data_IF_002928609684
#
_entry.id   IF_002928609684
#
_cell.length_a   1.000
_cell.length_b   1.000
_cell.length_c   1.000
_cell.angle_alpha   90.00
_cell.angle_beta   90.00
_cell.angle_gamma   90.00
#
_symmetry.space_group_name_H-M   'P 1'
#
loop_
_entity.id
_entity.type
_entity.pdbx_description
1 polymer ?
#
# COMPACT_ATOMS: atom_id res chain seq x y z
N UNK A 1 -5.01 0.58 25.62
CA UNK A 1 -5.66 0.19 23.90
C UNK A 1 -5.57 -1.28 24.28
N UNK A 2 -6.98 -1.59 23.54
CA UNK A 2 -6.77 -3.68 23.16
C UNK A 2 -6.34 -3.87 21.74
N UNK A 3 -5.95 -4.58 21.54
CA UNK A 3 -5.55 -4.81 20.23
C UNK A 3 -6.78 -4.86 18.78
N UNK A 4 -7.49 -5.05 19.02
CA UNK A 4 -8.85 -4.36 18.31
C UNK A 4 -9.07 -2.49 18.64
N UNK A 5 -8.71 -1.80 19.24
CA UNK A 5 -8.53 -0.60 19.39
C UNK A 5 -7.55 -0.17 18.43
N UNK A 6 -6.37 -0.70 18.60
CA UNK A 6 -5.26 0.03 17.64
C UNK A 6 -5.33 -1.17 16.41
N UNK A 7 -5.97 -2.04 16.21
CA UNK A 7 -6.30 -2.40 14.59
C UNK A 7 -7.41 -1.36 14.15
N UNK A 8 -7.87 -0.83 14.98
CA UNK A 8 -8.91 0.50 13.85
C UNK A 8 -8.32 1.75 13.80
N UNK A 9 -7.26 2.04 15.04
CA UNK A 9 -6.69 3.22 14.86
C UNK A 9 -5.28 2.67 13.42
N UNK A 10 -5.02 1.67 13.31
CA UNK A 10 -3.89 1.57 12.48
C UNK A 10 -4.57 1.46 10.81
N UNK A 11 -5.88 1.21 10.52
CA UNK A 11 -6.59 1.43 9.54
C UNK A 11 -6.90 2.65 9.13
N UNK A 12 -7.42 3.87 10.22
CA UNK A 12 -7.70 5.09 10.11
C UNK A 12 -6.83 5.83 9.63
N UNK A 13 -5.16 5.86 10.32
CA UNK A 13 -4.11 6.07 10.36
C UNK A 13 -3.67 5.88 8.87
N UNK A 14 -3.88 4.92 8.27
CA UNK A 14 -3.87 4.02 6.71
C UNK A 14 -4.94 5.35 5.74
N UNK A 15 -6.18 4.89 6.43
CA UNK A 15 -6.87 5.89 5.39
C UNK A 15 -6.40 7.24 5.35
N UNK A 16 -6.18 8.17 6.61
CA UNK A 16 -5.86 9.47 6.60
C UNK A 16 -4.59 9.68 5.79
N UNK A 17 -3.07 8.88 6.01
CA UNK A 17 -2.18 9.15 4.79
C UNK A 17 -1.87 8.68 3.54
N UNK A 18 -3.14 7.56 3.61
CA UNK A 18 -3.44 7.79 1.74
C UNK A 18 -4.10 9.07 1.25
N UNK A 19 -5.12 9.28 1.84
CA UNK A 19 -5.92 10.71 1.65
C UNK A 19 -4.73 11.50 1.23
N UNK A 20 -3.99 12.19 3.01
CA UNK A 20 -2.83 13.33 2.23
C UNK A 20 -1.96 12.69 0.82
N UNK A 21 -1.74 11.72 0.77
CA UNK A 21 -0.67 11.51 -0.07
C UNK A 21 -1.36 11.78 -1.59
N UNK A 22 -2.53 11.18 -1.96
CA UNK A 22 -3.09 11.10 -3.14
C UNK A 22 -3.49 12.49 -3.53
N UNK A 23 -4.02 13.94 -2.29
CA UNK A 23 -3.95 15.25 -2.38
C UNK A 23 -2.51 15.70 -2.57
N UNK A 24 -1.63 15.37 -2.48
CA UNK A 24 -0.55 16.31 -2.71
C UNK A 24 0.08 15.74 -4.22
N UNK A 25 -0.67 14.37 -4.92
CA UNK A 25 -0.35 14.00 -6.10
C UNK A 25 -1.84 14.40 -7.09
N UNK A 26 -2.30 15.04 -6.80
CA UNK A 26 -3.53 15.61 -7.51
C UNK A 26 -3.59 15.71 -8.86
N UNK A 27 -3.89 14.95 -9.85
CA UNK A 27 -4.26 15.20 -11.35
C UNK A 27 -3.16 14.38 -11.77
N UNK A 28 -2.24 13.11 -11.51
CA UNK A 28 -1.96 11.86 -11.44
C UNK A 28 -2.38 11.02 -11.57
N UNK A 29 -1.57 9.54 -12.20
CA UNK A 29 -2.10 8.36 -11.86
C UNK A 29 -1.96 7.61 -10.55
N UNK A 30 -1.29 8.42 -9.74
CA UNK A 30 -0.84 8.18 -7.94
C UNK A 30 -2.23 8.78 -7.29
N UNK A 31 -2.66 9.71 -7.75
CA UNK A 31 -3.76 10.49 -6.95
C UNK A 31 -5.01 8.97 -7.09
N UNK A 32 -5.00 8.33 -7.94
CA UNK A 32 -6.38 7.52 -7.77
C UNK A 32 -5.87 6.16 -7.00
N UNK A 33 -4.47 6.24 -7.28
CA UNK A 33 -3.70 4.72 -6.96
C UNK A 33 -4.17 4.98 -5.20
N UNK A 34 -3.60 6.18 -4.65
CA UNK A 34 -3.73 6.68 -3.33
C UNK A 34 -5.26 6.63 -2.90
N UNK A 35 -6.14 7.37 -3.61
CA UNK A 35 -7.80 7.21 -3.51
C UNK A 35 -8.09 5.70 -2.96
N UNK A 36 -7.90 4.81 -3.97
CA UNK A 36 -7.82 2.94 -3.95
C UNK A 36 -7.84 2.35 -2.65
N UNK A 37 -6.41 2.80 -2.29
CA UNK A 37 -5.45 2.27 -1.07
C UNK A 37 -6.59 2.95 0.32
N UNK A 38 -6.60 4.07 0.00
CA UNK A 38 -7.45 5.14 1.44
C UNK A 38 -9.03 4.21 1.67
N UNK A 39 -9.79 4.17 0.49
CA UNK A 39 -11.25 2.92 0.59
C UNK A 39 -10.71 1.87 0.74
N UNK A 40 -9.80 1.41 1.22
CA UNK A 40 -9.38 0.06 1.14
C UNK A 40 -9.31 0.12 2.64
N UNK A 41 -8.97 0.84 3.33
CA UNK A 41 -8.00 0.67 4.74
C UNK A 41 -9.29 1.27 5.67
N UNK A 42 -10.08 2.02 5.10
CA UNK A 42 -11.57 2.49 5.18
C UNK A 42 -12.73 1.64 5.78
N UNK A 43 -12.68 0.86 4.54
CA UNK A 43 -13.83 -0.72 4.70
C UNK A 43 -13.18 -1.98 5.21
N UNK A 44 -11.59 -2.01 5.92
CA UNK A 44 -10.76 -2.48 6.04
C UNK A 44 -11.63 -2.25 8.16
N UNK A 45 -11.56 -0.57 8.42
CA UNK A 45 -11.70 -0.65 9.58
C UNK A 45 -13.08 -0.95 10.05
N UNK A 46 -14.03 -0.57 8.79
CA UNK A 46 -15.80 -0.97 9.23
C UNK A 46 -15.50 -2.22 9.44
N UNK A 47 -15.05 -3.25 8.25
CA UNK A 47 -15.15 -4.65 8.84
C UNK A 47 -15.07 -4.66 10.00
N UNK A 48 -13.80 -4.30 10.94
CA UNK A 48 -13.40 -4.34 11.60
C UNK A 48 -13.93 -3.71 12.69
N UNK A 49 -14.75 -2.63 12.92
CA UNK A 49 -15.81 -2.11 13.80
C UNK A 49 -16.88 -2.99 14.06
N UNK A 50 -17.86 -3.65 12.74
CA UNK A 50 -18.80 -4.56 12.82
C UNK A 50 -18.42 -5.75 13.21
N UNK A 51 -17.41 -6.47 12.97
CA UNK A 51 -17.11 -7.67 13.78
C UNK A 51 -17.07 -7.27 15.27
N UNK A 52 -16.43 -6.14 15.89
CA UNK A 52 -16.69 -6.09 17.03
C UNK A 52 -17.33 -5.52 17.73
N UNK A 53 -18.53 -5.06 16.68
CA UNK A 53 -20.02 -4.93 17.55
C UNK A 53 -21.34 -5.95 17.20
N UNK A 54 -20.43 -7.43 16.88
CA UNK A 54 -21.17 -8.78 16.43
C UNK A 54 -21.97 -8.35 15.51
N UNK A 55 -21.83 -7.55 14.29
CA UNK A 55 -23.07 -6.85 13.38
C UNK A 55 -22.45 -7.99 12.33
N UNK A 56 -23.70 -8.30 11.72
CA UNK A 56 -22.98 -9.11 9.71
C UNK A 56 -22.22 -7.74 8.93
N UNK A 57 -21.39 -8.41 8.53
CA UNK A 57 -20.24 -8.06 7.35
C UNK A 57 -19.93 -8.52 5.84
N UNK A 58 -19.42 -7.89 5.23
CA UNK A 58 -19.19 -8.80 4.16
C UNK A 58 -17.64 -8.47 3.58
N UNK A 59 -17.36 -9.95 3.32
CA UNK A 59 -15.45 -10.14 2.88
C UNK A 59 -15.85 -9.49 1.26
N UNK A 60 -15.41 -7.88 1.19
CA UNK A 60 -15.03 -7.77 -0.68
C UNK A 60 -13.96 -7.50 -1.01
N UNK A 61 -13.37 -8.30 -1.93
CA UNK A 61 -12.05 -7.86 -2.03
C UNK A 61 -11.62 -6.87 -3.02
N UNK A 62 -11.25 -6.30 -2.82
CA UNK A 62 -10.67 -5.16 -3.84
C UNK A 62 -9.64 -5.64 -4.90
N UNK A 63 -9.50 -5.31 -5.75
CA UNK A 63 -8.23 -5.98 -6.85
C UNK A 63 -7.52 -4.55 -7.41
N UNK A 64 -6.87 -4.10 -6.09
CA UNK A 64 -5.69 -2.90 -6.35
C UNK A 64 -4.92 -3.79 -7.06
N UNK A 65 -3.74 -4.91 -6.65
CA UNK A 65 -2.97 -5.37 -7.35
C UNK A 65 -2.64 -5.38 -8.28
N UNK A 66 -3.69 -6.31 -9.07
CA UNK A 66 -3.91 -6.49 -10.63
C UNK A 66 -4.39 -5.81 -11.84
N UNK A 67 -5.47 -4.57 -10.84
CA UNK A 67 -5.48 -2.80 -11.70
C UNK A 67 -4.16 -2.33 -11.64
N UNK A 68 -3.44 -2.35 -10.91
CA UNK A 68 -2.48 -0.70 -10.85
C UNK A 68 -1.15 -1.94 -11.19
N UNK A 69 -0.99 -3.57 -11.50
CA UNK A 69 0.34 -4.64 -12.12
C UNK A 69 0.15 -3.93 -13.34
N UNK A 70 -0.79 -4.18 -13.85
CA UNK A 70 -0.74 -4.03 -15.33
C UNK A 70 -0.62 -2.57 -15.94
N UNK A 71 -0.97 -1.68 -15.14
CA UNK A 71 -0.53 -0.05 -15.15
C UNK A 71 0.54 0.32 -15.12
N UNK A 72 1.85 -0.41 -14.34
CA UNK A 72 2.73 0.02 -14.17
C UNK A 72 3.78 -0.72 -14.70
N UNK A 73 3.55 -1.95 -15.88
CA UNK A 73 3.90 -2.60 -16.51
C UNK A 73 3.84 -1.85 -18.22
N UNK A 74 3.08 -1.24 -18.58
CA UNK A 74 2.50 -0.90 -19.57
C UNK A 74 2.50 0.87 -19.82
N UNK A 75 2.19 1.52 -18.77
CA UNK A 75 1.74 2.93 -18.72
C UNK A 75 2.95 3.81 -18.90
N UNK A 76 3.25 4.56 -19.88
CA UNK A 76 4.47 5.79 -20.12
C UNK A 76 4.08 6.43 -19.07
N UNK A 77 2.55 6.67 -19.13
CA UNK A 77 2.13 8.29 -18.27
C UNK A 77 2.38 7.87 -16.50
N UNK A 78 2.15 6.82 -16.09
CA UNK A 78 2.54 6.11 -14.78
C UNK A 78 3.58 6.59 -14.33
N UNK A 79 4.43 5.75 -15.49
CA UNK A 79 5.91 6.04 -15.29
C UNK A 79 6.83 7.54 -15.08
N UNK A 80 6.14 8.36 -15.28
CA UNK A 80 6.37 10.10 -15.63
C UNK A 80 5.84 11.12 -14.25
N UNK A 81 4.76 10.29 -13.66
CA UNK A 81 3.95 10.26 -12.30
C UNK A 81 5.49 10.01 -11.36
N UNK A 82 5.85 8.99 -12.01
CA UNK A 82 6.90 8.34 -10.33
C UNK A 82 7.87 9.08 -10.96
N UNK A 83 8.32 10.31 -9.91
CA UNK A 83 9.86 10.56 -10.42
C UNK A 83 10.73 9.88 -9.05
N UNK A 84 12.16 9.74 -8.95
CA UNK A 84 12.85 9.97 -8.44
C UNK A 84 13.23 10.68 -7.41
N UNK A 85 12.21 11.35 -5.93
CA UNK A 85 12.51 12.55 -5.38
C UNK A 85 12.93 11.52 -4.09
N UNK A 86 13.98 11.91 -3.50
CA UNK A 86 13.69 11.68 -2.22
C UNK A 86 12.91 11.34 -1.23
N UNK A 87 11.74 12.46 -1.10
CA UNK A 87 10.83 12.79 -0.56
C UNK A 87 9.70 11.26 -0.98
N UNK A 88 9.96 10.99 -2.08
CA UNK A 88 8.69 10.05 -2.83
C UNK A 88 8.92 8.69 -2.33
N UNK A 89 10.37 8.08 -2.49
CA UNK A 89 11.36 6.82 -1.80
C UNK A 89 10.97 6.80 -0.69
N UNK A 90 10.89 7.61 0.37
CA UNK A 90 11.05 7.95 1.93
C UNK A 90 9.26 7.80 2.06
N UNK A 91 8.24 8.34 1.50
CA UNK A 91 6.76 8.25 1.63
C UNK A 91 7.01 6.62 1.05
N UNK A 92 7.07 5.75 0.04
CA UNK A 92 6.92 4.49 0.05
C UNK A 92 7.47 3.83 0.88
N UNK A 93 8.52 4.02 1.30
CA UNK A 93 8.86 3.14 2.51
C UNK A 93 8.24 3.22 3.55
N UNK A 94 7.61 4.18 3.95
CA UNK A 94 6.85 4.49 5.21
C UNK A 94 5.75 3.79 4.84
N UNK A 95 5.13 3.79 3.82
CA UNK A 95 3.35 2.77 3.60
C UNK A 95 4.16 1.62 3.76
N UNK A 96 4.90 1.20 3.18
CA UNK A 96 4.95 0.00 2.92
C UNK A 96 5.61 -0.72 4.46
N UNK A 97 5.77 -0.15 5.12
CA UNK A 97 6.50 -0.09 6.99
C UNK A 97 4.56 -0.48 7.52
N UNK A 98 3.53 0.69 7.20
CA UNK A 98 2.61 0.24 7.76
C UNK A 98 1.96 -0.57 7.16
N UNK A 99 1.78 -1.27 6.21
CA UNK A 99 1.60 -2.45 5.63
C UNK A 99 2.36 -3.48 6.39
N UNK A 100 3.42 -3.90 6.69
CA UNK A 100 4.15 -4.85 7.58
C UNK A 100 3.44 -4.75 9.24
N UNK A 101 3.80 -3.69 9.53
CA UNK A 101 2.95 -3.45 10.64
C UNK A 101 1.26 -4.20 10.64
N UNK A 102 0.70 -3.83 9.75
CA UNK A 102 -0.71 -4.42 9.88
C UNK A 102 -0.58 -5.91 9.85
N UNK A 103 0.01 -6.37 9.15
CA UNK A 103 0.61 -8.08 8.73
C UNK A 103 0.50 -8.77 10.02
N UNK A 104 1.45 -7.96 10.70
CA UNK A 104 2.00 -8.80 11.94
C UNK A 104 0.84 -8.73 12.84
N UNK A 105 0.12 -7.26 13.11
CA UNK A 105 -0.62 -7.31 14.16
C UNK A 105 -2.08 -8.35 13.23
N UNK A 106 -2.21 -8.56 12.84
CA UNK A 106 -3.09 -9.76 11.99
C UNK A 106 -2.59 -10.86 12.32
N UNK A 107 -1.83 -11.11 12.23
CA UNK A 107 -1.03 -12.87 12.43
C UNK A 107 -1.25 -12.98 13.57
N UNK A 108 -1.29 -11.87 14.05
CA UNK A 108 -1.28 -12.31 16.09
C UNK A 108 -2.62 -12.68 16.42
N UNK A 109 -3.46 -11.86 15.92
CA UNK A 109 -4.61 -11.62 16.19
C UNK A 109 -5.51 -13.05 15.58
N UNK A 110 -5.07 -13.58 14.14
CA UNK A 110 -5.37 -14.95 14.03
C UNK A 110 -4.80 -15.78 14.56
N UNK A 111 -3.65 -15.95 15.21
CA UNK A 111 -3.20 -17.16 16.60
C UNK A 111 -4.20 -17.35 17.38
N UNK A 112 -4.55 -15.73 17.83
CA UNK A 112 -5.23 -15.70 19.38
C UNK A 112 -7.11 -16.16 18.84
N UNK A 113 -7.42 -16.00 17.47
CA UNK A 113 -8.85 -16.41 17.55
C UNK A 113 -9.23 -17.89 17.39
N UNK A 114 -10.13 -17.98 17.94
CA UNK A 114 -10.73 -18.92 18.09
C UNK A 114 -12.01 -19.55 17.27
N UNK A 115 -12.94 -18.53 17.03
CA UNK A 115 -14.21 -18.80 15.75
C UNK A 115 -13.56 -18.83 14.22
N UNK A 116 -14.16 -19.81 13.32
CA UNK A 116 -13.90 -20.02 12.29
C UNK A 116 -14.09 -18.50 11.38
N UNK A 117 -15.31 -18.12 11.80
CA UNK A 117 -15.27 -16.33 11.38
C UNK A 117 -14.65 -15.46 11.63
N UNK A 118 -13.63 -15.30 12.74
CA UNK A 118 -12.68 -14.30 13.27
C UNK A 118 -11.61 -15.03 12.39
N UNK A 119 -11.34 -15.76 12.09
CA UNK A 119 -10.38 -16.33 11.25
C UNK A 119 -10.10 -16.10 9.89
N UNK A 120 -11.60 -16.35 9.12
CA UNK A 120 -11.74 -15.89 8.09
C UNK A 120 -11.06 -14.12 7.68
N UNK A 121 -11.60 -13.68 8.84
CA UNK A 121 -11.66 -12.09 8.89
C UNK A 121 -10.19 -11.71 8.96
N UNK A 122 -9.39 -12.37 9.71
CA UNK A 122 -7.80 -12.06 10.09
C UNK A 122 -7.23 -12.66 9.12
N UNK A 123 -7.24 -13.44 8.18
CA UNK A 123 -7.38 -14.12 6.67
C UNK A 123 -7.26 -13.18 5.84
N UNK A 124 -8.27 -13.00 5.60
CA UNK A 124 -8.47 -11.78 4.51
C UNK A 124 -7.95 -10.73 4.29
N UNK A 125 -7.82 -9.95 6.29
CA UNK A 125 -6.79 -9.01 6.08
C UNK A 125 -5.44 -9.15 5.95
N UNK A 126 -4.92 -10.12 6.07
CA UNK A 126 -3.72 -10.46 6.04
C UNK A 126 -3.73 -10.49 4.53
N UNK A 127 -4.51 -10.83 3.65
CA UNK A 127 -4.44 -11.18 2.15
C UNK A 127 -4.62 -9.67 1.25
N UNK A 128 -4.79 -8.67 1.58
CA UNK A 128 -5.14 -7.07 1.35
C UNK A 128 -3.82 -6.79 1.48
N UNK A 129 -3.60 -6.76 2.87
CA UNK A 129 -2.37 -5.80 3.19
C UNK A 129 -1.16 -6.09 2.73
N UNK A 130 -0.81 -7.53 2.71
CA UNK A 130 0.04 -8.36 1.19
C UNK A 130 -0.17 -7.66 0.50
N UNK A 131 -1.03 -7.37 -0.46
CA UNK A 131 -1.30 -7.08 -1.69
C UNK A 131 -0.48 -5.66 -1.15
N UNK A 132 -1.05 -4.89 -0.50
CA UNK A 132 -0.73 -3.31 -0.46
C UNK A 132 0.74 -3.65 -0.40
N UNK A 133 1.64 -3.72 0.50
CA UNK A 133 2.75 -4.38 0.56
C UNK A 133 3.60 -4.38 -0.96
N UNK A 134 3.03 -5.70 -1.53
CA UNK A 134 3.57 -5.92 -2.67
C UNK A 134 3.41 -4.76 -3.85
N UNK A 135 2.37 -4.29 -4.12
CA UNK A 135 2.28 -2.97 -4.63
C UNK A 135 3.62 -1.86 -4.15
N UNK A 136 3.88 -1.70 -3.21
CA UNK A 136 4.85 -0.62 -2.51
C UNK A 136 5.94 -1.70 -2.90
N UNK A 137 5.97 -2.36 -2.09
CA UNK A 137 7.29 -3.12 -3.28
C UNK A 137 7.90 -3.00 -4.69
N UNK A 138 6.68 -3.26 -5.59
CA UNK A 138 7.03 -3.06 -6.85
C UNK A 138 6.98 -1.10 -7.28
N UNK A 139 6.71 -0.54 -6.69
CA UNK A 139 6.85 1.01 -6.25
C UNK A 139 8.13 1.61 -6.37
N UNK A 140 8.71 0.87 -4.86
CA UNK A 140 10.35 1.17 -4.50
C UNK A 140 11.21 0.79 -5.58
N UNK A 141 10.86 -0.25 -6.21
CA UNK A 141 11.88 -1.16 -7.08
C UNK A 141 12.07 -0.45 -8.34
N UNK A 142 10.99 0.10 -9.24
CA UNK A 142 10.77 1.14 -10.22
C UNK A 142 11.50 2.01 -9.66
N UNK A 143 11.51 2.89 -8.67
CA UNK A 143 12.74 4.01 -8.47
C UNK A 143 13.65 4.02 -8.33
N UNK A 144 14.24 2.71 -7.44
CA UNK A 144 15.09 2.39 -7.14
C UNK A 144 16.41 2.04 -8.52
N UNK A 145 15.48 1.57 -9.56
CA UNK A 145 15.82 1.17 -10.87
C UNK A 145 16.58 2.16 -11.86
N UNK A 146 15.28 3.03 -11.64
CA UNK A 146 15.18 4.73 -12.19
C UNK A 146 16.90 5.11 -11.97
N UNK A 147 17.03 5.49 -10.80
CA UNK A 147 17.85 5.76 -9.97
C UNK A 147 19.42 5.54 -10.32
N UNK A 148 19.13 4.30 -10.63
CA UNK A 148 20.99 3.58 -10.92
C UNK A 148 21.08 3.67 -12.55
N UNK A 149 20.08 3.90 -13.00
CA UNK A 149 20.23 4.23 -14.25
C UNK A 149 20.63 5.89 -14.95
N UNK A 150 19.97 6.63 -13.76
CA UNK A 150 20.54 8.20 -13.84
C UNK A 150 21.61 8.11 -13.48
N UNK A 151 22.27 7.33 -12.16
CA UNK A 151 23.54 7.33 -11.97
C UNK A 151 24.38 6.92 -12.65
N UNK A 152 24.25 5.96 -13.83
CA UNK A 152 24.87 5.20 -14.56
C UNK A 152 24.87 6.20 -15.88
N UNK A 153 24.22 7.22 -16.39
CA UNK A 153 24.12 7.67 -17.51
C UNK A 153 25.07 9.49 -17.03
N UNK A 154 25.17 9.80 -15.87
CA UNK A 154 25.61 10.77 -15.52
C UNK A 154 27.32 10.40 -15.30
N UNK A 155 27.48 9.22 -14.52
CA UNK A 155 28.58 9.19 -14.53
C UNK A 155 29.40 7.86 -15.71
N UNK A 156 28.63 8.16 -16.92
CA UNK A 156 29.15 7.53 -18.38
C UNK A 156 29.89 8.52 -18.70
N UNK A 157 31.19 8.21 -19.01
CA UNK A 157 32.48 9.02 -19.77
C UNK A 157 32.05 8.88 -20.58
N UNK A 158 31.90 10.04 -22.05
CA UNK A 158 31.93 9.91 -22.93
C UNK A 158 33.47 10.12 -23.72
N UNK A 159 33.96 8.88 -23.80
CA UNK A 159 35.24 9.09 -24.70
C UNK A 159 34.52 9.65 -26.03
N UNK A 160 35.00 10.74 -25.89
CA UNK A 160 34.75 11.55 -27.53
C UNK A 160 36.35 11.15 -27.84
N UNK A 161 36.12 9.99 -28.52
CA UNK A 161 37.23 9.56 -29.73
C UNK A 161 37.25 10.89 -31.02
N UNK A 162 38.14 11.52 -30.78
CA UNK A 162 38.34 12.65 -31.95
C UNK A 162 39.78 11.39 -32.46
#
# INVERSE_FOLDING_TARGET
MNALEFAIKMEKDGEKFYTEQAEKHKGTHLEKLFLDLARDEKKHAEIIEKWAQKMDYQLERTDISEKYKNVFETGKEFKSDIRPVPTQLEVYELAMKKEIESIELYEKMLKDAVEEKEKKLFEFLIEEEQKHKELFDNLIGHLRKAEQWVESAEFGIRRDEY
#
